data_IF_598181921930
#
_entry.id   IF_598181921930
#
_cell.length_a   1.000
_cell.length_b   1.000
_cell.length_c   1.000
_cell.angle_alpha   90.00
_cell.angle_beta   90.00
_cell.angle_gamma   90.00
#
_symmetry.space_group_name_H-M   'P 1'
#
loop_
_entity.id
_entity.type
_entity.pdbx_description
1 polymer ?
#
# COMPACT_ATOMS: atom_id res chain seq x y z
N UNK A 1 27.49 -2.17 -14.30
CA UNK A 1 26.11 -2.54 -14.35
C UNK A 1 25.59 -4.18 -13.85
N UNK A 2 27.09 -4.98 -13.88
CA UNK A 2 27.32 -6.13 -13.44
C UNK A 2 26.29 -6.73 -11.69
N UNK A 3 27.32 -5.57 -10.96
CA UNK A 3 26.91 -5.84 -9.80
C UNK A 3 25.63 -6.33 -8.99
N UNK A 4 24.68 -5.87 -9.93
CA UNK A 4 23.45 -5.93 -9.47
C UNK A 4 22.96 -7.14 -9.74
N UNK A 5 23.19 -7.80 -10.58
CA UNK A 5 23.22 -9.25 -11.04
C UNK A 5 23.91 -10.27 -10.59
N UNK A 6 25.27 -10.04 -9.69
CA UNK A 6 26.00 -10.92 -9.25
C UNK A 6 25.28 -10.99 -7.21
N UNK A 7 24.04 -9.97 -7.23
CA UNK A 7 23.29 -10.02 -5.58
C UNK A 7 22.94 -11.21 -5.67
N UNK A 8 21.92 -11.34 -6.57
CA UNK A 8 21.04 -12.38 -6.51
C UNK A 8 21.85 -14.14 -6.78
N UNK A 9 23.27 -13.74 -6.96
CA UNK A 9 23.94 -15.24 -7.41
C UNK A 9 24.07 -15.82 -5.83
N UNK A 10 23.48 -17.01 -5.26
CA UNK A 10 23.95 -17.24 -3.89
C UNK A 10 25.18 -17.87 -4.22
N UNK A 11 25.87 -17.61 -2.83
CA UNK A 11 27.21 -18.10 -2.67
C UNK A 11 26.83 -19.19 -2.98
N UNK A 12 28.25 -20.20 -3.09
CA UNK A 12 28.88 -21.63 -3.30
C UNK A 12 28.54 -22.43 -1.87
N UNK A 13 27.86 -23.57 -2.17
CA UNK A 13 27.22 -23.68 -0.74
C UNK A 13 25.34 -23.59 -0.03
N UNK A 14 25.48 -22.29 -0.14
CA UNK A 14 24.68 -21.53 0.48
C UNK A 14 22.49 -21.90 -0.28
N UNK A 15 22.46 -22.79 1.16
CA UNK A 15 21.19 -23.68 0.47
C UNK A 15 20.04 -22.74 0.67
N UNK A 16 19.58 -22.45 -0.29
CA UNK A 16 18.70 -21.68 -0.58
C UNK A 16 17.25 -21.94 -0.26
N UNK A 17 16.64 -21.63 0.53
CA UNK A 17 15.52 -22.06 1.42
C UNK A 17 13.88 -21.95 0.72
N UNK A 18 13.79 -22.37 -0.17
CA UNK A 18 12.42 -21.93 -1.01
C UNK A 18 11.00 -22.16 -0.44
N UNK A 19 11.29 -22.23 1.01
CA UNK A 19 10.03 -22.17 1.59
C UNK A 19 10.47 -21.31 2.80
N UNK A 20 10.44 -19.55 3.46
CA UNK A 20 10.27 -19.36 4.40
C UNK A 20 10.04 -19.59 5.68
N UNK A 21 8.85 -20.91 5.15
CA UNK A 21 8.11 -21.51 6.27
C UNK A 21 7.38 -19.99 7.21
N UNK A 22 7.57 -20.02 8.57
CA UNK A 22 6.68 -19.11 9.46
C UNK A 22 7.37 -17.56 8.91
N UNK A 23 8.28 -17.49 8.18
CA UNK A 23 8.78 -16.14 7.97
C UNK A 23 8.26 -15.77 6.67
N UNK A 24 7.83 -16.85 5.79
CA UNK A 24 6.97 -16.08 4.74
C UNK A 24 5.53 -15.06 5.14
N UNK A 25 6.04 -14.10 3.88
CA UNK A 25 4.83 -12.66 4.43
C UNK A 25 3.51 -12.80 4.49
N UNK A 26 3.01 -13.97 4.20
CA UNK A 26 1.72 -14.14 4.86
C UNK A 26 1.29 -15.22 5.75
N UNK A 27 2.49 -15.25 6.01
CA UNK A 27 2.25 -16.43 7.92
C UNK A 27 2.64 -15.58 8.51
N UNK A 28 3.21 -14.59 7.99
CA UNK A 28 4.97 -14.54 9.38
C UNK A 28 4.08 -13.39 10.43
N UNK A 29 3.20 -12.52 9.70
CA UNK A 29 2.19 -11.57 11.20
C UNK A 29 1.26 -12.56 12.00
N UNK A 30 1.32 -13.74 11.43
CA UNK A 30 0.44 -14.44 13.05
C UNK A 30 1.58 -16.00 13.65
N UNK A 31 2.72 -16.22 12.81
CA UNK A 31 3.61 -17.43 13.27
C UNK A 31 4.21 -16.99 14.08
N UNK A 32 5.33 -15.55 13.74
CA UNK A 32 6.58 -15.19 14.02
C UNK A 32 6.28 -15.02 15.57
N UNK A 33 5.27 -14.12 16.21
CA UNK A 33 4.56 -14.19 17.49
C UNK A 33 5.27 -14.78 18.17
N UNK A 34 3.97 -16.26 17.87
CA UNK A 34 4.47 -17.50 18.80
C UNK A 34 5.88 -18.04 18.95
N UNK A 35 6.70 -17.72 18.22
CA UNK A 35 7.99 -18.52 17.69
C UNK A 35 8.87 -17.34 18.57
N UNK A 36 9.02 -16.34 18.90
CA UNK A 36 8.62 -15.45 20.21
C UNK A 36 8.62 -15.45 21.76
N UNK A 37 7.53 -16.17 21.40
CA UNK A 37 7.10 -16.35 23.08
C UNK A 37 7.59 -17.44 23.34
N UNK A 38 7.52 -18.67 22.35
CA UNK A 38 7.90 -20.13 22.63
C UNK A 38 9.64 -20.30 22.94
N UNK A 39 10.32 -18.80 22.23
CA UNK A 39 11.68 -19.07 22.38
C UNK A 39 12.01 -17.78 23.87
N UNK A 40 11.39 -17.43 24.80
CA UNK A 40 11.19 -15.96 25.41
C UNK A 40 11.82 -15.00 25.18
N UNK A 41 11.59 -14.76 23.82
CA UNK A 41 12.27 -13.78 23.02
C UNK A 41 11.67 -12.44 23.39
N UNK A 42 12.15 -11.40 23.39
CA UNK A 42 11.38 -9.92 23.54
C UNK A 42 11.06 -9.79 21.79
N UNK A 43 10.25 -9.65 21.83
CA UNK A 43 9.64 -9.08 20.49
C UNK A 43 9.59 -7.43 20.23
N UNK A 44 10.20 -7.61 18.61
CA UNK A 44 10.70 -6.28 17.99
C UNK A 44 9.33 -5.47 18.72
N UNK A 45 9.91 -3.89 18.20
CA UNK A 45 8.48 -2.66 18.75
C UNK A 45 8.03 -2.35 17.24
N UNK A 46 7.17 -2.62 16.61
CA UNK A 46 6.82 -2.79 15.40
C UNK A 46 6.40 -1.12 15.62
N UNK A 47 7.17 -0.20 14.88
CA UNK A 47 7.28 1.03 14.76
C UNK A 47 5.19 1.44 14.06
N UNK A 48 4.44 2.29 14.75
CA UNK A 48 2.89 2.91 14.21
C UNK A 48 3.24 3.20 12.94
N UNK A 49 2.45 2.63 12.03
CA UNK A 49 2.40 3.27 10.55
C UNK A 49 1.75 4.45 10.46
N UNK A 50 2.65 5.19 9.56
CA UNK A 50 2.28 6.40 9.83
C UNK A 50 0.91 7.27 8.85
N UNK A 51 0.43 7.92 9.78
CA UNK A 51 -1.20 8.20 9.03
C UNK A 51 -0.92 8.51 7.71
N UNK A 52 -2.19 9.10 7.30
CA UNK A 52 -1.98 9.46 6.08
C UNK A 52 -1.52 10.40 5.93
N UNK A 53 -1.74 11.87 7.05
CA UNK A 53 -0.97 13.37 6.35
C UNK A 53 0.51 13.02 6.82
N UNK A 54 0.86 11.70 7.41
CA UNK A 54 2.46 11.70 7.19
C UNK A 54 2.96 11.20 6.20
N UNK A 55 2.35 10.36 5.66
CA UNK A 55 2.48 9.94 4.18
C UNK A 55 2.05 10.57 3.18
N UNK A 56 1.42 11.65 2.67
CA UNK A 56 1.30 12.74 2.07
C UNK A 56 2.68 13.84 1.84
N UNK A 57 2.35 14.04 3.31
CA UNK A 57 4.21 15.01 3.37
C UNK A 57 5.06 14.86 3.61
N UNK A 58 5.27 12.92 3.59
CA UNK A 58 6.45 12.63 3.25
C UNK A 58 6.81 12.21 1.19
N UNK A 59 5.58 12.29 0.75
CA UNK A 59 5.64 12.00 -0.28
C UNK A 59 5.66 13.32 -1.43
N UNK A 60 4.96 14.31 -1.26
CA UNK A 60 4.60 15.96 -1.72
C UNK A 60 5.36 16.76 -1.31
N UNK A 61 6.02 16.13 0.09
CA UNK A 61 6.69 17.39 0.80
C UNK A 61 6.22 18.52 1.28
N UNK A 62 4.70 18.37 1.08
CA UNK A 62 3.46 19.71 1.58
C UNK A 62 2.95 18.99 2.66
N UNK A 63 2.59 19.47 3.58
CA UNK A 63 1.36 19.34 4.80
C UNK A 63 0.14 18.95 4.18
N UNK A 64 -0.48 18.18 3.96
CA UNK A 64 -1.88 18.69 3.38
C UNK A 64 -2.89 19.01 4.65
N UNK A 65 -2.59 19.95 5.82
CA UNK A 65 -3.12 20.46 6.86
C UNK A 65 -2.70 21.86 6.60
N UNK A 66 -1.71 21.89 5.93
CA UNK A 66 -1.82 23.27 5.99
C UNK A 66 -2.08 24.16 4.70
N UNK A 67 -2.50 24.90 5.03
CA UNK A 67 -3.06 26.23 3.86
C UNK A 67 -1.85 26.72 2.65
N UNK A 68 -1.92 26.32 1.62
CA UNK A 68 -1.17 26.76 0.72
C UNK A 68 -0.69 28.37 0.55
N UNK A 69 -1.82 28.76 0.18
CA UNK A 69 -2.19 30.58 0.34
C UNK A 69 -1.88 31.23 1.61
N UNK A 70 -2.32 31.25 2.87
CA UNK A 70 -2.26 31.39 3.85
C UNK A 70 -1.17 31.11 5.60
N UNK A 71 -0.72 29.65 4.60
CA UNK A 71 -0.17 28.63 5.61
C UNK A 71 -0.61 28.39 6.83
N UNK A 72 -2.20 28.84 7.18
CA UNK A 72 -2.91 28.49 8.19
C UNK A 72 -3.43 27.31 8.45
N UNK A 73 -3.26 26.19 9.85
CA UNK A 73 -3.60 25.02 10.04
C UNK A 73 -4.96 24.55 9.43
N UNK A 74 -5.66 23.63 8.29
CA UNK A 74 -6.88 23.00 8.34
C UNK A 74 -6.86 22.02 9.05
N UNK A 75 -8.33 21.89 9.28
CA UNK A 75 -8.96 21.07 10.30
C UNK A 75 -9.50 20.13 9.03
N UNK A 76 -9.32 18.70 9.19
CA UNK A 76 -9.38 17.66 8.47
C UNK A 76 -11.25 17.32 8.71
N UNK A 77 -12.05 17.46 7.71
CA UNK A 77 -12.97 17.69 7.21
C UNK A 77 -13.89 16.18 7.24
N UNK A 78 -13.39 15.47 5.70
CA UNK A 78 -14.21 14.44 5.92
C UNK A 78 -12.67 13.72 4.62
N UNK A 79 -12.89 12.15 4.26
CA UNK A 79 -12.19 11.56 3.53
C UNK A 79 -13.26 11.14 2.57
N UNK A 80 -13.85 11.21 1.62
CA UNK A 80 -14.19 10.36 0.40
C UNK A 80 -13.10 9.47 -0.03
N UNK A 81 -13.74 7.76 0.12
CA UNK A 81 -13.33 6.90 -0.57
C UNK A 81 -13.26 6.75 -1.92
N UNK A 82 -12.81 7.27 -3.00
CA UNK A 82 -13.12 7.06 -4.26
C UNK A 82 -13.59 5.68 -4.90
N UNK A 83 -14.58 5.79 -6.13
CA UNK A 83 -14.82 4.22 -6.57
C UNK A 83 -13.71 3.53 -6.99
N UNK A 84 -14.23 2.36 -6.86
CA UNK A 84 -13.15 1.27 -7.55
C UNK A 84 -12.84 1.52 -9.00
N UNK A 85 -11.63 1.81 -9.57
CA UNK A 85 -11.53 1.91 -11.11
C UNK A 85 -12.28 1.21 -12.07
N UNK A 86 -12.13 0.11 -11.41
CA UNK A 86 -13.17 -0.95 -12.41
C UNK A 86 -14.71 -0.44 -12.23
N UNK A 87 -15.40 -0.22 -11.36
CA UNK A 87 -17.07 0.02 -10.84
C UNK A 87 -16.66 1.45 -11.71
N UNK A 88 -15.75 2.93 -11.47
CA UNK A 88 -15.90 3.82 -12.20
C UNK A 88 -16.09 3.86 -14.31
N UNK A 89 -15.42 2.58 -14.44
CA UNK A 89 -15.30 1.95 -15.74
C UNK A 89 -16.79 1.69 -16.20
N UNK A 90 -17.04 0.81 -15.23
CA UNK A 90 -18.83 0.30 -15.52
C UNK A 90 -19.52 1.07 -16.06
N UNK A 91 -19.72 2.13 -14.48
CA UNK A 91 -20.43 3.17 -14.71
C UNK A 91 -20.55 4.10 -15.87
N UNK A 92 -19.42 4.77 -16.43
CA UNK A 92 -19.25 5.08 -17.44
C UNK A 92 -19.56 4.70 -18.70
N UNK A 93 -19.26 3.28 -18.64
CA UNK A 93 -19.66 2.45 -20.07
C UNK A 93 -21.06 2.11 -20.76
N UNK A 94 -21.95 2.45 -19.26
CA UNK A 94 -23.19 2.53 -18.96
C UNK A 94 -23.65 3.88 -19.49
N UNK A 95 -23.34 4.51 -18.79
CA UNK A 95 -23.46 5.96 -19.56
C UNK A 95 -23.76 5.98 -20.93
N UNK A 96 -22.41 5.62 -21.22
CA UNK A 96 -22.46 5.34 -23.08
C UNK A 96 -23.39 4.90 -23.54
N UNK A 97 -23.37 4.07 -23.19
CA UNK A 97 -24.58 2.88 -24.01
C UNK A 97 -26.13 3.44 -23.93
N UNK A 98 -26.29 4.43 -22.66
CA UNK A 98 -27.58 4.54 -22.14
C UNK A 98 -27.49 6.06 -23.41
N UNK A 99 -27.04 7.03 -23.53
CA UNK A 99 -26.83 7.90 -24.54
C UNK A 99 -26.84 7.83 -25.74
N UNK A 100 -26.23 6.92 -26.32
CA UNK A 100 -26.14 5.72 -27.73
C UNK A 100 -27.62 5.51 -28.28
N UNK A 101 -28.13 4.98 -27.24
CA UNK A 101 -29.85 4.54 -27.27
C UNK A 101 -31.09 5.46 -27.04
N UNK A 102 -30.57 6.20 -26.88
CA UNK A 102 -31.81 8.15 -26.94
C UNK A 102 -31.43 8.28 -27.84
N UNK A 103 -30.11 8.34 -29.12
CA UNK A 103 -29.71 9.12 -30.00
C UNK A 103 -30.30 8.11 -30.92
N UNK A 104 -30.40 6.74 -31.05
CA UNK A 104 -31.04 5.71 -32.41
C UNK A 104 -32.46 6.01 -32.01
N UNK A 105 -33.47 6.08 -31.37
CA UNK A 105 -34.69 6.39 -30.68
C UNK A 105 -35.22 7.35 -31.35
N UNK A 106 -34.71 8.03 -31.55
CA UNK A 106 -34.54 9.69 -32.34
C UNK A 106 -34.63 9.26 -34.01
#
# INVERSE_FOLDING_TARGET
MIRRYVSHIPARHFKMIRYYGFLANRKRGGLLPKVYEALDMISPNVPEKPGFGALIKGFLNTDPYQCILCGNRLRFMSAEKGIHAVTLLSERRDKMVKKRWLQTAA
#
